data_IF_455949754711
#
_entry.id   IF_455949754711
#
_cell.length_a   1.000
_cell.length_b   1.000
_cell.length_c   1.000
_cell.angle_alpha   90.00
_cell.angle_beta   90.00
_cell.angle_gamma   90.00
#
_symmetry.space_group_name_H-M   'P 1'
#
loop_
_entity.id
_entity.type
_entity.pdbx_description
1 polymer ?
#
# COMPACT_ATOMS: atom_id res chain seq x y z
N UNK A 1 22.03 -23.39 -1.28
CA UNK A 1 21.41 -21.87 -1.90
C UNK A 1 20.07 -21.63 -2.92
N UNK A 2 19.26 -21.18 -1.73
CA UNK A 2 18.09 -21.27 -2.68
C UNK A 2 17.84 -20.14 -2.85
N UNK A 3 16.86 -19.76 -4.08
CA UNK A 3 16.29 -18.81 -4.88
C UNK A 3 15.55 -18.05 -3.87
N UNK A 4 15.67 -17.57 -2.79
CA UNK A 4 14.89 -16.35 -2.35
C UNK A 4 14.78 -15.57 -3.12
N UNK A 5 13.99 -15.22 -4.21
CA UNK A 5 13.32 -14.64 -5.26
C UNK A 5 13.75 -13.04 -4.27
N UNK A 6 13.84 -11.72 -5.20
CA UNK A 6 14.10 -10.68 -4.80
C UNK A 6 12.74 -10.48 -3.53
N UNK A 7 13.32 -9.56 -2.71
CA UNK A 7 12.27 -9.35 -1.56
C UNK A 7 10.80 -8.89 -2.46
N UNK A 8 10.93 -8.31 -3.56
CA UNK A 8 9.71 -8.23 -4.42
C UNK A 8 8.75 -9.01 -4.45
N UNK A 9 9.28 -10.42 -4.97
CA UNK A 9 8.78 -11.78 -5.29
C UNK A 9 8.36 -12.56 -4.03
N UNK A 10 8.96 -12.05 -2.96
CA UNK A 10 8.59 -12.86 -1.69
C UNK A 10 7.41 -12.34 -1.09
N UNK A 11 7.37 -10.98 -0.66
CA UNK A 11 5.77 -10.12 -0.74
C UNK A 11 4.88 -10.11 -1.71
N UNK A 12 5.33 -10.46 -3.02
CA UNK A 12 3.60 -11.23 -3.64
C UNK A 12 3.24 -12.58 -3.27
N UNK A 13 4.50 -13.69 -3.37
CA UNK A 13 3.81 -14.91 -2.89
C UNK A 13 3.30 -14.78 -1.80
N UNK A 14 4.25 -13.78 -0.29
CA UNK A 14 2.93 -13.95 0.93
C UNK A 14 1.69 -12.68 0.48
N UNK A 15 1.51 -12.45 -0.14
CA UNK A 15 0.13 -11.35 -0.48
C UNK A 15 -1.03 -12.58 -0.96
N UNK A 16 -0.39 -13.78 -1.82
CA UNK A 16 -1.19 -14.35 -2.54
C UNK A 16 -1.44 -15.61 -1.64
N UNK A 17 -0.54 -15.90 -0.27
CA UNK A 17 -0.78 -16.62 0.43
C UNK A 17 -1.63 -16.21 2.06
N UNK A 18 -1.90 -15.09 1.73
CA UNK A 18 -2.36 -14.31 2.76
C UNK A 18 -1.77 -14.49 4.17
N UNK A 19 -0.79 -14.56 4.45
CA UNK A 19 0.18 -14.58 5.30
C UNK A 19 0.59 -13.32 5.87
N UNK A 20 -0.21 -12.43 6.83
CA UNK A 20 -0.08 -11.58 7.21
C UNK A 20 1.54 -10.93 8.35
N UNK A 21 1.68 -12.23 8.70
CA UNK A 21 2.84 -12.10 9.34
C UNK A 21 3.72 -11.57 8.49
N UNK A 22 4.64 -12.77 7.81
CA UNK A 22 5.56 -12.43 6.06
C UNK A 22 5.23 -11.48 5.46
N UNK A 23 3.64 -10.74 5.18
CA UNK A 23 3.59 -9.68 4.49
C UNK A 23 4.18 -8.53 5.21
N UNK A 24 4.19 -8.48 6.72
CA UNK A 24 4.71 -7.18 7.54
C UNK A 24 6.31 -7.28 7.70
N UNK A 25 6.65 -8.40 7.77
CA UNK A 25 7.94 -8.38 7.20
C UNK A 25 8.89 -8.56 6.36
N UNK A 26 8.49 -8.32 5.41
CA UNK A 26 8.76 -8.65 4.12
C UNK A 26 8.62 -6.52 3.50
N UNK A 27 7.53 -6.29 4.13
CA UNK A 27 7.43 -5.12 3.71
C UNK A 27 7.74 -3.66 4.43
N UNK A 28 8.52 -3.65 5.66
CA UNK A 28 9.31 -3.43 6.54
C UNK A 28 10.60 -3.43 5.87
N UNK A 29 11.21 -4.80 5.74
CA UNK A 29 12.61 -4.67 4.52
C UNK A 29 12.62 -4.05 2.84
N UNK A 30 10.97 -3.80 2.44
CA UNK A 30 11.36 -3.39 1.18
C UNK A 30 11.38 -1.66 1.36
N UNK A 31 10.94 -1.32 2.81
CA UNK A 31 11.27 0.01 2.89
C UNK A 31 9.93 0.66 2.18
N UNK A 32 9.64 0.59 1.11
CA UNK A 32 8.41 1.00 0.60
C UNK A 32 7.90 -0.08 -0.71
N UNK A 33 6.66 0.17 -0.79
CA UNK A 33 5.29 -0.92 -1.54
C UNK A 33 4.58 -0.09 -2.52
N UNK A 34 4.41 -0.73 -3.70
CA UNK A 34 3.73 -0.34 -4.64
C UNK A 34 2.62 0.02 -4.11
N UNK A 35 1.87 0.98 -4.73
CA UNK A 35 0.17 0.68 -4.74
C UNK A 35 -0.66 -0.04 -5.03
N UNK A 36 -0.28 -0.95 -5.77
CA UNK A 36 -0.88 -2.46 -6.29
C UNK A 36 -0.01 -2.85 -4.79
N UNK A 37 0.95 -3.52 -4.69
CA UNK A 37 0.79 -4.26 -3.77
C UNK A 37 0.28 -4.06 -2.14
N UNK A 38 0.32 -3.00 -1.76
CA UNK A 38 -0.63 -1.78 -0.99
C UNK A 38 -1.35 -2.85 -0.65
N UNK A 39 -2.52 -2.46 -2.11
CA UNK A 39 -4.01 -3.13 -2.32
C UNK A 39 -3.61 -4.48 -2.33
N UNK A 40 -3.05 -4.97 -2.70
CA UNK A 40 -3.08 -6.53 -1.80
C UNK A 40 -2.64 -6.65 -0.71
N UNK A 41 -1.94 -5.84 0.03
CA UNK A 41 -2.26 -6.30 1.36
C UNK A 41 -3.42 -6.00 2.66
N UNK A 42 -4.01 -4.89 1.84
CA UNK A 42 -5.90 -4.56 2.00
C UNK A 42 -6.57 -5.43 2.20
N UNK A 43 -6.25 -6.05 0.95
CA UNK A 43 -7.32 -7.50 0.63
C UNK A 43 -7.14 -8.43 1.37
N UNK A 44 -5.99 -8.74 1.83
CA UNK A 44 -5.31 -9.89 3.24
C UNK A 44 -6.07 -9.52 4.00
N UNK A 45 -6.03 -7.40 4.97
CA UNK A 45 -6.13 -7.72 6.26
C UNK A 45 -8.28 -7.49 6.59
N UNK A 46 -8.82 -6.97 5.05
CA UNK A 46 -9.68 -7.23 4.83
C UNK A 46 -10.80 -8.37 5.35
N UNK A 47 -10.07 -9.77 4.95
CA UNK A 47 -10.06 -11.15 4.71
C UNK A 47 -10.06 -11.68 5.99
N UNK A 48 -9.13 -10.78 7.32
CA UNK A 48 -8.69 -11.44 8.09
C UNK A 48 -8.78 -10.62 8.80
N UNK A 49 -9.04 -9.27 9.30
CA UNK A 49 -8.53 -8.66 10.49
C UNK A 49 -9.37 -6.85 10.10
N UNK A 50 -10.48 -6.86 11.06
CA UNK A 50 -11.33 -6.08 10.31
C UNK A 50 -11.93 -4.89 11.39
N UNK A 51 -10.52 -4.32 12.08
CA UNK A 51 -10.20 -3.22 12.76
C UNK A 51 -9.34 -2.63 12.58
N UNK A 52 -8.37 -3.34 11.41
CA UNK A 52 -7.21 -2.37 10.88
C UNK A 52 -7.48 -1.84 9.41
N UNK A 53 -8.59 -2.82 9.03
CA UNK A 53 -9.00 -2.49 7.27
C UNK A 53 -9.44 -1.35 7.62
N UNK A 54 -10.93 -0.54 8.25
CA UNK A 54 -10.66 1.28 8.02
C UNK A 54 -9.54 1.96 7.84
N UNK A 55 -8.98 1.57 8.81
CA UNK A 55 -7.49 2.66 8.38
C UNK A 55 -6.15 2.18 7.31
N UNK A 56 -6.76 0.80 7.12
CA UNK A 56 -5.37 0.51 6.02
C UNK A 56 -6.14 1.28 4.57
N UNK A 57 -7.53 1.10 4.51
CA UNK A 57 -8.50 1.64 3.17
C UNK A 57 -8.74 2.56 3.16
N UNK A 58 -8.40 4.29 4.61
CA UNK A 58 -8.19 5.02 3.91
C UNK A 58 -7.09 5.62 3.74
N UNK A 59 -5.60 5.26 4.70
CA UNK A 59 -4.49 5.62 3.85
C UNK A 59 -3.82 5.27 2.47
N UNK A 60 -4.77 3.77 2.32
CA UNK A 60 -4.36 3.32 0.66
C UNK A 60 -5.17 4.42 -0.47
N UNK A 61 -6.01 4.95 -0.46
CA UNK A 61 -7.20 6.01 -1.19
C UNK A 61 -6.42 7.43 -0.79
N UNK A 62 -5.77 7.29 0.40
CA UNK A 62 -4.98 8.74 0.32
C UNK A 62 -3.86 8.66 -0.36
N UNK A 63 -3.10 7.40 -0.82
CA UNK A 63 -1.90 7.10 -1.21
C UNK A 63 -2.54 7.37 -2.79
N UNK A 64 -3.34 6.67 -3.28
CA UNK A 64 -3.76 6.92 -4.76
C UNK A 64 -4.49 8.09 -4.74
N UNK A 65 -4.81 8.97 -4.47
CA UNK A 65 -5.07 10.38 -4.77
C UNK A 65 -3.77 11.51 -4.72
N UNK A 66 -2.60 10.64 -4.28
CA UNK A 66 -1.09 11.78 -4.23
C UNK A 66 0.07 10.73 -5.10
N UNK A 67 -0.50 9.60 -5.45
CA UNK A 67 0.42 8.88 -6.22
C UNK A 67 -0.24 8.43 -8.01
N UNK A 68 -1.14 9.21 -8.51
CA UNK A 68 -2.19 8.87 -9.34
C UNK A 68 -2.16 10.36 -10.04
N UNK A 69 -0.94 10.56 -11.26
CA UNK A 69 -0.82 12.24 -11.28
C UNK A 69 -2.52 12.94 -12.49
N UNK A 70 -2.86 11.67 -12.83
CA UNK A 70 -4.21 11.93 -13.66
C UNK A 70 -5.24 11.59 -13.26
N UNK A 71 -5.46 11.36 -12.16
CA UNK A 71 -6.67 10.87 -11.48
C UNK A 71 -7.93 11.87 -11.14
N UNK A 72 -9.26 11.63 -11.62
CA UNK A 72 -10.32 13.03 -11.15
C UNK A 72 -11.20 12.46 -10.26
N UNK A 73 -11.59 13.36 -9.35
CA UNK A 73 -12.12 13.30 -8.37
C UNK A 73 -13.45 12.29 -8.42
N UNK A 74 -14.14 12.13 -9.40
CA UNK A 74 -15.63 11.28 -9.65
C UNK A 74 -14.97 9.69 -9.51
N UNK A 75 -13.60 10.02 -10.15
CA UNK A 75 -12.38 7.96 -10.13
C UNK A 75 -12.22 8.09 -8.39
N UNK A 76 -11.56 8.75 -7.80
CA UNK A 76 -11.61 8.51 -6.58
C UNK A 76 -13.20 8.53 -5.28
N UNK A 77 -13.83 9.03 -5.88
CA UNK A 77 -15.53 8.58 -5.43
C UNK A 77 -15.47 7.25 -5.32
N UNK A 78 -15.63 6.94 -6.74
CA UNK A 78 -15.76 5.31 -7.24
C UNK A 78 -15.21 4.58 -6.48
N UNK A 79 -13.42 5.15 -6.15
CA UNK A 79 -12.63 3.82 -5.78
C UNK A 79 -13.03 3.88 -3.94
N UNK A 80 -13.40 5.26 -3.34
CA UNK A 80 -13.89 4.61 -1.90
C UNK A 80 -15.41 3.81 -2.07
N UNK A 81 -16.58 3.98 -3.06
CA UNK A 81 -17.72 3.54 -3.16
C UNK A 81 -16.96 2.06 -3.26
N UNK A 82 -15.83 1.66 -3.68
CA UNK A 82 -15.58 0.33 -4.36
C UNK A 82 -14.78 -0.19 -2.68
N UNK A 83 -14.42 0.27 -2.30
CA UNK A 83 -13.48 -0.07 -0.83
C UNK A 83 -14.72 -0.80 0.07
N UNK A 84 -15.64 0.40 0.04
CA UNK A 84 -16.94 0.07 0.93
C UNK A 84 -17.47 -1.27 0.20
N UNK A 85 -17.83 -1.73 -0.78
CA UNK A 85 -18.31 -2.72 -1.66
C UNK A 85 -17.21 -4.08 -1.02
N UNK A 86 -15.78 -4.32 -0.96
CA UNK A 86 -15.41 -5.47 -0.95
C UNK A 86 -15.93 -6.34 0.29
N UNK A 87 -15.70 -7.66 -0.01
CA UNK A 87 -14.91 -8.27 -1.21
C UNK A 87 -15.52 -8.18 -2.68
N UNK A 88 -16.10 -7.72 -2.98
CA UNK A 88 -17.14 -7.70 -4.72
C UNK A 88 -16.05 -7.67 -5.50
N UNK A 89 -16.21 -8.83 -6.66
CA UNK A 89 -14.86 -8.66 -7.49
C UNK A 89 -14.80 -7.41 -8.34
N UNK A 90 -15.88 -6.62 -8.46
CA UNK A 90 -16.01 -5.57 -9.99
C UNK A 90 -15.33 -4.36 -8.66
N UNK A 91 -15.62 -4.10 -7.90
CA UNK A 91 -14.80 -3.44 -6.63
C UNK A 91 -13.47 -3.61 -6.76
N UNK A 92 -12.74 -4.89 -6.53
CA UNK A 92 -11.47 -5.41 -6.64
C UNK A 92 -10.80 -5.09 -7.80
N UNK A 93 -11.83 -5.52 -9.05
CA UNK A 93 -11.15 -4.92 -10.33
C UNK A 93 -10.97 -3.66 -10.82
N UNK A 94 -11.79 -2.69 -10.66
CA UNK A 94 -11.98 -1.45 -10.47
C UNK A 94 -10.52 -0.63 -9.32
N UNK A 95 -10.38 -1.48 -8.04
CA UNK A 95 -9.56 -0.65 -7.45
C UNK A 95 -8.22 -0.69 -7.95
N UNK A 96 -7.80 -2.40 -8.19
CA UNK A 96 -6.67 -2.61 -9.09
C UNK A 96 -6.01 -1.89 -10.85
N UNK A 97 -7.21 -1.56 -11.52
CA UNK A 97 -6.99 -0.60 -12.61
C UNK A 97 -6.62 0.82 -12.43
N UNK A 98 -7.13 1.74 -10.91
CA UNK A 98 -6.65 2.58 -10.13
C UNK A 98 -4.99 2.18 -10.27
N UNK A 99 -5.05 1.23 -9.01
CA UNK A 99 -3.99 1.33 -8.65
C UNK A 99 -2.51 1.23 -9.59
N UNK A 100 -2.90 0.41 -10.65
CA UNK A 100 -1.80 0.33 -11.80
C UNK A 100 -1.73 1.62 -12.65
N UNK A 101 -2.58 2.55 -12.20
CA UNK A 101 -2.04 3.88 -13.12
C UNK A 101 -1.20 4.50 -12.03
N UNK A 102 -1.00 4.25 -10.89
CA UNK A 102 0.26 5.07 -9.83
C UNK A 102 1.38 5.18 -10.31
N UNK A 103 2.06 5.96 -10.31
CA UNK A 103 3.36 6.26 -10.53
C UNK A 103 3.99 6.19 -8.75
N UNK A 104 5.05 5.07 -8.61
CA UNK A 104 5.82 4.65 -7.88
C UNK A 104 6.32 6.24 -6.90
N UNK A 105 5.30 6.28 -5.65
CA UNK A 105 6.09 7.59 -4.87
C UNK A 105 7.81 7.57 -4.76
N UNK A 106 8.09 8.11 -5.03
CA UNK A 106 9.93 8.46 -5.59
C UNK A 106 10.49 8.54 -3.71
N UNK A 107 10.98 7.56 -3.59
CA UNK A 107 11.46 7.09 -1.93
C UNK A 107 12.07 8.27 -1.28
N UNK A 108 10.91 8.84 -0.04
CA UNK A 108 11.05 9.76 0.42
C UNK A 108 12.45 9.67 1.26
N UNK A 109 13.00 10.49 1.17
CA UNK A 109 14.64 10.49 1.70
C UNK A 109 14.55 11.12 2.83
N UNK A 110 14.98 10.35 3.88
CA UNK A 110 14.76 10.68 5.48
C UNK A 110 15.84 11.88 5.35
N UNK A 111 14.92 13.39 5.61
CA UNK A 111 15.65 14.40 5.74
C UNK A 111 16.30 14.35 7.18
N UNK A 112 17.89 14.23 6.63
CA UNK A 112 18.65 13.80 8.09
C UNK A 112 17.97 15.13 8.78
N UNK A 113 17.88 14.65 10.18
CA UNK A 113 17.63 15.60 11.72
C UNK A 113 18.57 16.71 11.37
N UNK A 114 18.79 17.26 11.15
CA UNK A 114 19.24 18.65 11.58
C UNK A 114 19.60 19.11 13.23
N UNK A 115 20.70 18.12 13.24
CA UNK A 115 20.77 18.46 14.92
C UNK A 115 20.84 19.76 15.24
N UNK A 116 19.93 20.80 15.74
CA UNK A 116 19.87 21.77 16.60
C UNK A 116 20.79 21.40 17.85
N UNK A 117 22.29 21.89 17.24
CA UNK A 117 23.16 22.04 18.56
C UNK A 117 22.69 23.47 18.84
N UNK A 118 21.85 23.47 20.17
CA UNK A 118 21.92 25.08 20.79
C UNK A 118 23.15 25.24 21.02
N UNK A 119 23.89 26.12 21.02
CA UNK A 119 24.93 26.72 20.95
C UNK A 119 24.34 28.09 22.48
N UNK A 120 24.99 27.32 23.61
CA UNK A 120 24.71 27.58 25.29
C UNK A 120 26.16 27.17 25.41
N UNK A 121 27.04 27.87 26.14
CA UNK A 121 27.14 29.10 26.32
C UNK A 121 28.87 29.56 26.79
#
# INVERSE_FOLDING_TARGET
MTSDGSPYTRLRRAIQAGNLAVINATAAELGSVTLRDALGILLVIEAKDDERFERAAVRWAGRLALEAPDLELPELAGALESLHALPDEHAQRTLLALAERAIPAAPRHKRPRESRNVRTS
#
